data_IF_924050679948
#
_entry.id   IF_924050679948
#
_cell.length_a   1.000
_cell.length_b   1.000
_cell.length_c   1.000
_cell.angle_alpha   90.00
_cell.angle_beta   90.00
_cell.angle_gamma   90.00
#
_symmetry.space_group_name_H-M   'P 1'
#
loop_
_entity.id
_entity.type
_entity.pdbx_description
1 polymer ?
#
# COMPACT_ATOMS: atom_id res chain seq x y z
N UNK A 1 11.70 8.54 7.93
CA UNK A 1 11.61 7.28 8.74
C UNK A 1 11.71 6.39 7.36
N UNK A 2 12.46 5.45 7.19
CA UNK A 2 12.02 4.19 5.93
C UNK A 2 11.63 3.45 5.94
N UNK A 3 10.22 2.87 6.04
CA UNK A 3 9.82 1.55 6.06
C UNK A 3 9.55 0.82 5.14
N UNK A 4 9.70 -0.86 5.39
CA UNK A 4 9.81 -1.23 4.17
C UNK A 4 8.46 -2.28 4.03
N UNK A 5 7.91 -2.33 3.56
CA UNK A 5 6.73 -3.81 3.25
C UNK A 5 6.97 -4.56 2.05
N UNK A 6 6.08 -5.93 2.27
CA UNK A 6 6.06 -6.73 1.33
C UNK A 6 4.52 -7.22 1.53
N UNK A 7 4.05 -8.19 -0.21
CA UNK A 7 3.04 -8.96 0.22
C UNK A 7 3.51 -10.52 0.93
N UNK A 8 2.70 -11.37 1.89
CA UNK A 8 2.77 -12.36 2.00
C UNK A 8 4.11 -13.55 1.45
N UNK A 9 3.69 -13.20 0.08
CA UNK A 9 4.76 -14.33 -0.48
C UNK A 9 6.07 -13.90 -1.04
N UNK A 10 6.09 -12.66 -0.44
CA UNK A 10 7.60 -11.99 -0.71
C UNK A 10 7.55 -10.97 -2.20
N UNK A 11 7.13 -11.60 -2.85
CA UNK A 11 6.93 -11.15 -4.25
C UNK A 11 7.10 -9.99 -4.75
N UNK A 12 6.01 -9.00 -4.08
CA UNK A 12 5.76 -7.63 -3.77
C UNK A 12 6.58 -7.18 -3.09
N UNK A 13 7.49 -6.06 -3.00
CA UNK A 13 8.21 -5.38 -1.90
C UNK A 13 8.16 -3.93 -2.51
N UNK A 14 8.02 -3.12 -1.38
CA UNK A 14 7.72 -1.79 -1.52
C UNK A 14 8.90 -0.45 -0.37
N UNK A 15 9.22 0.51 -0.46
CA UNK A 15 9.51 1.12 0.36
C UNK A 15 9.09 2.72 1.03
N UNK A 16 8.75 2.79 1.86
CA UNK A 16 7.76 3.89 1.88
C UNK A 16 8.68 5.05 2.63
N UNK A 17 8.82 6.38 2.50
CA UNK A 17 9.43 7.48 3.40
C UNK A 17 8.40 8.52 4.07
N UNK A 18 8.13 8.60 5.17
CA UNK A 18 7.74 9.47 5.61
C UNK A 18 7.39 8.90 6.93
N UNK A 19 6.54 9.56 7.96
CA UNK A 19 6.08 9.20 9.82
C UNK A 19 4.91 9.23 9.65
N UNK A 20 4.76 8.02 10.22
CA UNK A 20 3.04 7.23 10.41
C UNK A 20 2.47 8.24 11.78
N UNK A 21 1.69 8.96 11.45
CA UNK A 21 1.14 9.62 12.71
C UNK A 21 -0.04 9.28 12.66
N UNK A 22 -0.53 8.43 11.60
CA UNK A 22 -2.02 7.50 12.09
C UNK A 22 -2.77 6.97 10.79
N UNK A 23 -3.55 6.35 10.59
CA UNK A 23 -4.27 5.44 9.88
C UNK A 23 -6.04 5.55 9.72
N UNK A 24 -6.05 5.53 8.30
CA UNK A 24 -7.82 5.56 8.36
C UNK A 24 -8.18 4.21 8.27
N UNK A 25 -9.52 3.73 8.50
CA UNK A 25 -10.42 2.69 8.20
C UNK A 25 -11.43 3.19 7.22
N UNK A 26 -10.99 3.35 5.98
CA UNK A 26 -12.01 3.52 5.14
C UNK A 26 -13.40 2.89 5.22
N UNK A 27 -14.59 3.03 4.79
CA UNK A 27 -16.28 2.47 4.63
C UNK A 27 -16.41 2.46 3.69
N UNK A 28 -15.83 3.39 2.65
CA UNK A 28 -16.77 2.70 1.34
C UNK A 28 -16.47 1.21 1.08
N UNK A 29 -17.81 1.01 0.02
CA UNK A 29 -17.43 -0.58 -0.18
C UNK A 29 -16.70 -1.36 -0.19
N UNK A 30 -15.65 -0.52 -1.93
CA UNK A 30 -14.19 -1.57 -1.65
C UNK A 30 -13.07 -1.66 -0.73
N UNK A 31 -13.23 -0.26 -0.23
CA UNK A 31 -12.32 0.13 1.28
C UNK A 31 -12.55 -1.15 2.00
N UNK A 32 -13.87 -1.34 2.81
CA UNK A 32 -14.30 -2.11 3.45
C UNK A 32 -14.33 -3.67 3.41
N UNK A 33 -14.38 -4.61 1.70
CA UNK A 33 -14.35 -5.43 1.44
C UNK A 33 -12.49 -5.49 1.60
N UNK A 34 -11.55 -4.85 1.63
CA UNK A 34 -10.20 -5.00 1.31
C UNK A 34 -9.97 -5.21 3.12
N UNK A 35 -10.51 -4.26 4.07
CA UNK A 35 -10.29 -4.74 5.48
C UNK A 35 -8.92 -3.95 5.95
N UNK A 36 -8.53 -3.36 5.13
CA UNK A 36 -7.04 -2.64 5.45
C UNK A 36 -7.44 -1.48 6.22
N UNK A 37 -5.79 -0.88 7.41
CA UNK A 37 -5.81 0.34 7.60
C UNK A 37 -4.65 0.74 6.84
N UNK A 38 -5.37 2.47 6.23
CA UNK A 38 -4.40 2.88 5.16
C UNK A 38 -4.18 4.66 5.76
N UNK A 39 -2.51 4.50 5.60
CA UNK A 39 -1.94 5.77 5.44
C UNK A 39 -1.66 6.27 3.96
N UNK A 40 -2.27 7.80 4.43
CA UNK A 40 -2.14 8.26 2.97
C UNK A 40 -0.54 8.67 3.04
N UNK A 41 0.06 8.66 1.66
CA UNK A 41 1.55 9.39 1.13
C UNK A 41 1.31 10.01 0.16
N UNK A 42 2.24 10.75 0.01
CA UNK A 42 2.46 11.52 -1.47
C UNK A 42 3.09 10.20 -2.43
N UNK A 43 2.72 10.41 -3.82
CA UNK A 43 3.02 9.08 -4.72
C UNK A 43 4.95 8.94 -4.78
N UNK A 44 5.80 10.21 -4.68
CA UNK A 44 6.53 10.25 -5.23
C UNK A 44 7.66 9.88 -3.73
N UNK A 45 6.88 9.43 -2.63
CA UNK A 45 7.36 8.98 -1.18
C UNK A 45 7.46 7.41 -0.78
N UNK A 46 6.54 6.73 -1.76
CA UNK A 46 6.71 5.01 -2.39
C UNK A 46 7.26 4.68 -3.26
N UNK A 47 7.91 3.50 -3.03
CA UNK A 47 8.80 2.99 -4.23
C UNK A 47 8.56 1.75 -4.22
N UNK A 48 8.25 0.89 -5.35
CA UNK A 48 8.29 -0.40 -5.79
C UNK A 48 9.79 -0.94 -5.74
N UNK A 49 10.17 -2.02 -5.06
CA UNK A 49 11.74 -2.37 -4.81
C UNK A 49 11.50 -3.75 -6.24
N UNK A 50 10.51 -4.73 -5.67
CA UNK A 50 10.21 -5.71 -6.54
C UNK A 50 9.12 -5.97 -6.99
N UNK A 51 8.74 -6.26 -8.27
CA UNK A 51 7.63 -6.91 -8.67
C UNK A 51 7.47 -7.60 -9.86
N UNK A 52 6.95 -8.82 -9.80
CA UNK A 52 6.83 -9.54 -11.20
C UNK A 52 5.33 -9.21 -11.51
N UNK A 53 4.37 -10.51 -12.63
CA UNK A 53 3.56 -10.32 -13.07
C UNK A 53 2.62 -10.41 -11.41
N UNK A 54 3.30 -10.36 -10.46
CA UNK A 54 2.23 -10.69 -9.37
C UNK A 54 1.45 -9.03 -8.74
N UNK A 55 1.67 -8.23 -9.37
CA UNK A 55 1.25 -6.96 -9.20
C UNK A 55 0.13 -6.56 -10.26
N UNK A 56 -1.32 -6.50 -9.43
CA UNK A 56 -2.06 -6.46 -10.58
C UNK A 56 -2.77 -5.14 -10.50
N UNK A 57 -3.65 -4.49 -11.51
CA UNK A 57 -3.92 -3.09 -11.27
C UNK A 57 -5.87 -3.27 -11.27
N UNK A 58 -6.80 -3.10 -10.38
CA UNK A 58 -7.62 -2.72 -10.00
C UNK A 58 -8.36 -1.80 -10.44
N UNK A 59 -9.18 -0.80 -11.09
CA UNK A 59 -10.20 -0.20 -11.21
C UNK A 59 -11.62 0.00 -11.46
N UNK A 60 -12.32 0.93 -10.72
CA UNK A 60 -14.11 0.50 -10.68
C UNK A 60 -14.46 2.51 -11.17
N UNK A 61 -15.38 2.60 -11.36
CA UNK A 61 -16.25 3.37 -11.81
C UNK A 61 -17.43 3.37 -11.68
#
# INVERSE_FOLDING_TARGET
>A
MLYKGSCHCGKVAFEVKGEIGGAVRCNCSICARKGALLWAVPHEKLSLVAWGDDLGRYTFG
#
